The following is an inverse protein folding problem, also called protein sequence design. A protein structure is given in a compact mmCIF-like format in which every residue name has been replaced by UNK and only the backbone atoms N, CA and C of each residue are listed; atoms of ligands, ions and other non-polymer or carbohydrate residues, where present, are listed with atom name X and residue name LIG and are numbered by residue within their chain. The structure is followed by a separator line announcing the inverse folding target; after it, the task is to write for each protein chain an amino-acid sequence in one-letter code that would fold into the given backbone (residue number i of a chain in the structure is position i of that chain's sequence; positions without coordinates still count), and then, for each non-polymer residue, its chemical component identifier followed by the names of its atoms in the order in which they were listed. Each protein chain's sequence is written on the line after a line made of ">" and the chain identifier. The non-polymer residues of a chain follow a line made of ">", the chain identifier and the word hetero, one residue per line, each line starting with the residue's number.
data_IF_107433653706
#
_entry.id   IF_107433653706
#
_cell.length_a   1.000
_cell.length_b   1.000
_cell.length_c   1.000
_cell.angle_alpha   90.00
_cell.angle_beta   90.00
_cell.angle_gamma   90.00
#
_symmetry.space_group_name_H-M   'P 1'
#
loop_
_entity.id
_entity.type
_entity.pdbx_description
1 polymer ?
#
# COMPACT_ATOMS: atom_id res chain seq x y z
N UNK A 1 -78.97 -30.91 3.30
CA UNK A 1 -79.40 -29.76 2.68
C UNK A 1 -78.47 -28.73 2.44
N UNK A 2 -77.62 -28.42 1.02
CA UNK A 2 -77.75 -28.30 -0.12
C UNK A 2 -78.33 -26.64 -0.11
N UNK A 3 -77.37 -25.74 -0.65
CA UNK A 3 -77.39 -24.83 -1.69
C UNK A 3 -76.23 -24.16 -1.69
N UNK A 4 -75.39 -24.20 -2.61
CA UNK A 4 -75.52 -23.49 -4.24
C UNK A 4 -75.19 -22.63 -4.13
N UNK A 5 -73.62 -22.40 -4.34
CA UNK A 5 -73.40 -21.24 -5.74
C UNK A 5 -73.67 -20.01 -5.65
N UNK A 6 -73.31 -18.88 -6.52
CA UNK A 6 -72.43 -18.25 -7.48
C UNK A 6 -71.72 -17.27 -7.77
N UNK A 7 -70.95 -17.21 -9.20
CA UNK A 7 -69.68 -16.67 -8.68
C UNK A 7 -69.74 -14.93 -9.79
N UNK A 8 -68.61 -14.41 -9.64
CA UNK A 8 -68.14 -13.04 -10.62
C UNK A 8 -68.72 -11.70 -10.20
N UNK A 9 -67.75 -10.90 -10.26
CA UNK A 9 -67.29 -10.49 -11.22
C UNK A 9 -65.80 -9.50 -11.09
N UNK A 10 -65.08 -9.63 -12.08
CA UNK A 10 -64.02 -8.42 -12.07
C UNK A 10 -64.45 -6.87 -11.76
N UNK A 11 -63.54 -6.37 -11.25
CA UNK A 11 -63.25 -4.73 -11.79
C UNK A 11 -63.17 -3.83 -9.98
N UNK A 12 -61.81 -3.82 -9.76
CA UNK A 12 -61.45 -2.22 -9.43
C UNK A 12 -60.02 -2.09 -9.89
N UNK A 13 -59.78 -1.72 -10.98
CA UNK A 13 -57.89 -1.02 -10.97
C UNK A 13 -57.92 -0.20 -9.47
N UNK A 14 -57.22 0.31 -9.20
CA UNK A 14 -55.79 1.12 -9.06
C UNK A 14 -56.27 1.77 -7.65
N UNK A 15 -55.09 1.42 -6.17
CA UNK A 15 -55.15 2.87 -5.64
C UNK A 15 -53.41 2.63 -5.53
N UNK A 16 -52.41 3.10 -5.95
CA UNK A 16 -51.15 3.67 -5.99
C UNK A 16 -50.58 3.51 -4.46
N UNK A 17 -49.76 2.52 -3.55
CA UNK A 17 -49.13 2.79 -2.61
C UNK A 17 -47.80 2.90 -2.93
N UNK A 18 -46.70 3.87 -2.94
CA UNK A 18 -45.55 4.45 -2.74
C UNK A 18 -44.37 3.57 -2.18
N UNK A 19 -44.46 2.67 -2.84
CA UNK A 19 -43.07 1.78 -1.82
C UNK A 19 -41.38 2.55 -2.80
N UNK A 20 -40.82 3.04 -1.20
CA UNK A 20 -39.52 3.75 -1.95
C UNK A 20 -38.73 2.81 -2.52
N UNK A 21 -38.29 3.19 -3.98
CA UNK A 21 -37.02 2.11 -4.44
C UNK A 21 -36.31 3.27 -4.20
N UNK A 22 -35.11 2.40 -3.35
CA UNK A 22 -34.18 2.81 -2.52
C UNK A 22 -32.75 2.77 -3.83
N UNK A 23 -32.88 3.58 -4.52
CA UNK A 23 -31.85 4.22 -5.55
C UNK A 23 -30.53 3.90 -4.99
N UNK A 24 -30.12 2.34 -5.01
CA UNK A 24 -28.40 2.25 -4.82
C UNK A 24 -27.76 2.80 -6.00
N UNK A 25 -27.21 4.26 -5.90
CA UNK A 25 -27.05 4.85 -6.69
C UNK A 25 -25.55 4.39 -6.77
N UNK A 26 -24.64 3.56 -7.55
CA UNK A 26 -23.70 2.77 -7.42
C UNK A 26 -22.81 3.97 -8.46
N UNK A 27 -21.66 4.92 -7.35
CA UNK A 27 -21.10 5.78 -7.96
C UNK A 27 -20.02 5.02 -8.88
N UNK A 28 -20.81 4.71 -10.46
CA UNK A 28 -19.21 4.45 -11.16
C UNK A 28 -18.61 5.55 -11.03
N UNK A 29 -17.26 5.33 -10.26
CA UNK A 29 -15.94 5.91 -10.33
C UNK A 29 -15.71 6.11 -12.00
N UNK A 30 -15.91 6.47 -12.63
CA UNK A 30 -15.27 6.23 -13.97
C UNK A 30 -13.56 6.50 -13.81
N UNK A 31 -12.61 5.10 -13.54
CA UNK A 31 -11.61 5.32 -13.03
C UNK A 31 -10.70 6.30 -14.54
N UNK A 32 -10.21 7.45 -14.17
CA UNK A 32 -9.43 7.89 -14.74
C UNK A 32 -8.22 7.56 -15.60
N UNK A 33 -8.02 7.10 -16.71
CA UNK A 33 -6.78 6.72 -17.74
C UNK A 33 -6.07 7.55 -17.77
N UNK A 34 -4.92 7.77 -17.22
CA UNK A 34 -3.53 8.40 -17.27
C UNK A 34 -2.60 8.28 -19.00
N UNK A 35 -2.61 8.77 -19.53
CA UNK A 35 -1.45 8.23 -20.56
C UNK A 35 0.05 8.45 -20.32
N UNK A 36 0.66 7.30 -19.89
CA UNK A 36 1.87 7.25 -19.94
C UNK A 36 2.79 7.10 -21.43
N UNK A 37 3.81 7.79 -21.77
CA UNK A 37 4.24 7.84 -22.83
C UNK A 37 5.55 7.34 -22.96
N UNK A 38 6.28 5.86 -23.52
CA UNK A 38 7.31 5.13 -23.36
C UNK A 38 7.89 5.25 -24.77
N UNK A 39 9.19 5.32 -24.69
CA UNK A 39 9.83 5.03 -25.82
C UNK A 39 10.13 3.01 -26.06
N UNK A 40 10.48 2.67 -27.04
CA UNK A 40 10.50 1.43 -26.98
C UNK A 40 11.78 0.46 -26.05
N UNK A 41 13.20 1.85 -26.22
CA UNK A 41 13.73 1.55 -25.33
C UNK A 41 13.36 1.69 -23.58
N UNK A 42 12.61 2.71 -23.14
CA UNK A 42 12.51 2.54 -21.90
C UNK A 42 11.45 1.20 -21.48
N UNK A 43 10.12 0.77 -22.32
CA UNK A 43 9.42 -0.24 -21.75
C UNK A 43 10.52 -1.41 -22.10
N UNK A 44 11.22 -1.69 -22.93
CA UNK A 44 12.28 -3.08 -22.73
C UNK A 44 12.89 -2.86 -21.46
N UNK A 45 13.50 -2.00 -20.97
CA UNK A 45 13.83 -1.59 -19.87
C UNK A 45 13.22 -2.05 -18.92
N UNK A 46 12.11 -1.49 -18.89
CA UNK A 46 10.43 -1.69 -17.48
C UNK A 46 10.73 -3.27 -17.50
N UNK A 47 10.13 -4.18 -18.47
CA UNK A 47 10.14 -5.10 -18.89
C UNK A 47 11.25 -6.66 -18.34
N UNK A 48 12.35 -5.84 -18.45
CA UNK A 48 13.70 -6.78 -18.19
C UNK A 48 14.34 -6.40 -16.83
N UNK A 49 13.83 -5.50 -15.95
CA UNK A 49 14.36 -5.36 -14.70
C UNK A 49 13.33 -5.42 -13.62
N UNK A 50 12.17 -4.76 -13.68
CA UNK A 50 10.80 -4.45 -13.30
C UNK A 50 10.39 -5.53 -13.41
N UNK A 51 9.81 -6.86 -11.85
CA UNK A 51 9.29 -8.32 -11.83
C UNK A 51 7.56 -7.45 -12.38
N UNK A 52 7.36 -7.45 -13.17
CA UNK A 52 5.49 -6.82 -12.92
C UNK A 52 4.76 -8.22 -13.36
N UNK A 53 3.91 -7.34 -12.65
CA UNK A 53 2.68 -8.52 -12.56
C UNK A 53 1.87 -8.84 -13.96
N UNK A 54 1.98 -10.02 -14.30
CA UNK A 54 0.92 -10.20 -15.74
C UNK A 54 0.04 -9.71 -16.72
N UNK A 55 -0.89 -8.79 -15.73
CA UNK A 55 -1.60 -7.56 -16.60
C UNK A 55 -1.10 -6.42 -16.86
N UNK A 56 0.33 -5.83 -16.15
CA UNK A 56 1.15 -4.62 -16.25
C UNK A 56 1.97 -4.69 -17.56
N UNK A 57 2.76 -6.46 -17.77
CA UNK A 57 3.74 -6.43 -18.55
C UNK A 57 2.79 -6.97 -20.25
N UNK A 58 1.88 -7.70 -19.97
CA UNK A 58 0.69 -7.79 -20.87
C UNK A 58 0.43 -6.27 -21.68
N UNK A 59 -0.12 -5.22 -20.90
CA UNK A 59 -0.26 -4.57 -21.29
C UNK A 59 0.73 -3.43 -22.01
N UNK A 60 1.78 -3.50 -21.42
CA UNK A 60 3.01 -2.88 -22.14
C UNK A 60 3.89 -3.86 -23.24
N UNK A 61 3.42 -5.02 -23.63
CA UNK A 61 4.24 -5.97 -24.60
C UNK A 61 2.62 -5.40 -25.84
N UNK A 62 1.35 -5.18 -25.31
CA UNK A 62 0.41 -5.09 -26.39
C UNK A 62 0.43 -4.13 -27.35
N UNK A 63 1.31 -2.88 -26.45
CA UNK A 63 1.68 -1.20 -27.50
C UNK A 63 2.46 -1.68 -27.69
N UNK A 64 3.40 -2.58 -28.24
CA UNK A 64 4.89 -2.86 -28.80
C UNK A 64 5.44 -1.77 -30.25
N UNK A 65 3.65 -2.19 -30.95
CA UNK A 65 4.07 -1.77 -32.65
C UNK A 65 3.34 -0.61 -32.94
N UNK A 66 2.51 -0.28 -32.20
CA UNK A 66 1.53 0.98 -32.79
C UNK A 66 1.42 2.03 -32.13
N UNK A 67 1.67 2.28 -30.79
CA UNK A 67 1.52 3.57 -29.77
C UNK A 67 2.32 3.92 -28.85
N UNK A 68 3.21 4.97 -28.98
CA UNK A 68 4.44 5.72 -28.01
C UNK A 68 3.89 5.64 -26.63
N UNK A 69 2.33 5.64 -26.57
CA UNK A 69 1.70 5.62 -25.20
C UNK A 69 0.85 4.52 -24.46
N UNK A 70 0.61 4.24 -23.67
CA UNK A 70 0.09 3.27 -23.12
C UNK A 70 -1.11 3.80 -21.69
N UNK A 71 -2.12 3.85 -21.45
CA UNK A 71 -3.18 4.29 -20.88
C UNK A 71 -3.54 3.09 -19.40
N UNK A 72 -3.28 3.98 -18.18
CA UNK A 72 -3.37 2.60 -16.78
C UNK A 72 -4.13 3.71 -16.12
N UNK A 73 -4.67 3.20 -15.19
CA UNK A 73 -5.34 3.66 -14.29
C UNK A 73 -4.21 3.99 -13.02
N UNK A 74 -5.22 4.97 -12.35
CA UNK A 74 -3.81 5.80 -10.99
C UNK A 74 -3.29 4.14 -10.42
N UNK A 75 -3.99 3.54 -9.46
CA UNK A 75 -3.76 2.08 -9.03
C UNK A 75 -2.26 1.42 -10.02
N UNK A 76 -2.85 1.06 -11.53
CA UNK A 76 -1.41 0.26 -12.05
C UNK A 76 -0.45 1.04 -12.14
N UNK A 77 -0.37 2.14 -12.42
CA UNK A 77 0.63 3.28 -11.96
C UNK A 77 1.55 3.40 -10.79
N UNK A 78 0.68 3.15 -9.37
CA UNK A 78 1.11 3.14 -8.31
C UNK A 78 1.72 1.82 -8.43
N UNK A 79 1.00 0.89 -9.19
CA UNK A 79 1.82 -0.46 -8.81
C UNK A 79 3.41 -1.05 -9.76
N UNK A 80 3.18 0.10 -10.59
CA UNK A 80 4.35 -0.22 -11.93
C UNK A 80 5.01 0.60 -10.88
N UNK A 81 4.80 1.78 -10.19
CA UNK A 81 6.10 2.40 -9.92
C UNK A 81 7.17 1.77 -8.49
N UNK A 82 5.72 1.09 -8.04
CA UNK A 82 6.54 0.12 -7.00
C UNK A 82 7.68 -0.57 -7.83
N UNK A 83 7.10 -1.62 -8.42
CA UNK A 83 8.26 -2.49 -9.66
C UNK A 83 9.02 -2.05 -9.48
N UNK A 84 9.06 -0.62 -10.19
CA UNK A 84 10.36 -0.21 -10.93
C UNK A 84 11.34 0.87 -9.77
N UNK A 85 10.77 1.14 -8.15
CA UNK A 85 11.64 1.69 -7.29
C UNK A 85 12.34 0.35 -7.01
N UNK A 86 11.68 -0.72 -6.39
CA UNK A 86 12.46 -2.09 -5.98
C UNK A 86 13.32 -2.13 -7.71
N UNK A 87 13.39 -2.02 -8.94
CA UNK A 87 14.53 -2.69 -9.77
C UNK A 87 15.56 -1.65 -9.17
N UNK A 88 15.39 -0.49 -9.01
CA UNK A 88 16.15 0.42 -8.60
C UNK A 88 17.40 0.10 -7.90
N UNK A 89 16.83 -0.74 -7.06
CA UNK A 89 18.10 -1.43 -6.06
C UNK A 89 18.63 -2.45 -6.77
N UNK A 90 18.12 -3.23 -7.55
CA UNK A 90 18.89 -4.16 -8.19
C UNK A 90 19.67 -4.04 -9.21
N UNK A 91 19.09 -2.97 -10.06
CA UNK A 91 19.98 -2.19 -11.53
C UNK A 91 21.25 -1.57 -11.16
N UNK A 92 22.42 -2.13 -11.70
CA UNK A 92 23.71 -0.83 -11.73
C UNK A 92 23.77 -0.30 -12.66
N UNK A 93 25.13 0.65 -12.24
CA UNK A 93 25.89 1.64 -13.39
C UNK A 93 24.59 1.81 -14.60
N UNK A 94 24.96 2.53 -15.63
CA UNK A 94 24.19 2.77 -16.21
C UNK A 94 22.16 2.81 -16.68
N UNK A 95 22.44 1.09 -16.12
CA UNK A 95 21.25 0.54 -16.10
C UNK A 95 20.46 1.06 -15.32
N UNK A 96 20.78 1.43 -13.74
CA UNK A 96 20.33 2.36 -13.00
C UNK A 96 19.45 3.65 -13.48
N UNK A 97 20.51 4.17 -13.69
CA UNK A 97 20.28 5.60 -14.91
C UNK A 97 18.76 5.10 -15.19
N UNK A 98 18.56 4.63 -16.20
CA UNK A 98 17.31 4.21 -17.16
C UNK A 98 16.46 4.03 -16.22
N UNK A 99 16.33 2.59 -15.40
CA UNK A 99 15.36 3.09 -14.41
C UNK A 99 14.56 3.98 -13.36
N UNK A 100 15.91 4.84 -12.86
CA UNK A 100 15.32 6.01 -12.33
C UNK A 100 14.77 6.89 -13.22
N UNK A 101 15.27 7.15 -15.08
CA UNK A 101 14.18 8.14 -15.49
C UNK A 101 13.29 7.70 -16.12
N UNK A 102 12.60 6.40 -15.56
CA UNK A 102 10.99 6.38 -15.98
C UNK A 102 10.42 6.21 -14.61
N UNK A 103 11.50 5.93 -13.60
CA UNK A 103 10.91 6.15 -11.86
C UNK A 103 10.39 7.64 -11.91
N UNK A 104 10.85 8.65 -12.14
CA UNK A 104 10.52 9.86 -12.55
C UNK A 104 9.64 10.39 -13.40
N UNK A 105 9.39 9.91 -14.66
CA UNK A 105 8.44 9.92 -15.44
C UNK A 105 7.03 9.50 -15.02
N UNK A 106 6.81 8.06 -14.33
CA UNK A 106 5.75 8.09 -13.57
C UNK A 106 5.44 8.50 -12.39
N UNK A 107 6.41 9.11 -11.72
CA UNK A 107 5.89 9.77 -10.84
C UNK A 107 5.79 10.84 -11.20
N UNK A 108 5.85 11.84 -12.01
CA UNK A 108 5.51 13.12 -12.50
C UNK A 108 4.06 13.19 -12.69
N UNK A 109 3.82 12.27 -13.39
CA UNK A 109 2.53 11.43 -14.01
C UNK A 109 1.14 11.74 -13.25
N UNK A 110 1.93 10.65 -12.26
CA UNK A 110 0.99 10.72 -10.74
C UNK A 110 0.83 12.17 -9.56
N UNK A 111 2.01 12.73 -9.47
CA UNK A 111 2.08 14.19 -9.37
C UNK A 111 0.72 15.14 -10.04
N UNK A 112 1.29 14.97 -11.31
CA UNK A 112 0.69 16.16 -11.87
C UNK A 112 -1.15 15.95 -12.24
N UNK A 113 -1.41 14.65 -11.59
CA UNK A 113 -3.02 14.45 -11.87
C UNK A 113 -3.72 15.50 -10.34
N UNK A 114 -3.40 16.40 -10.14
CA UNK A 114 -3.58 17.64 -9.23
C UNK A 114 -4.52 18.50 -10.30
N UNK A 115 -6.11 18.40 -9.67
CA UNK A 115 -6.47 19.12 -10.98
C UNK A 115 -6.48 20.45 -10.17
N UNK A 116 -6.03 22.00 -10.92
CA UNK A 116 -5.89 23.07 -10.49
C UNK A 116 -7.00 23.87 -9.72
N UNK A 117 -8.21 23.59 -10.53
CA UNK A 117 -9.50 24.28 -10.16
C UNK A 117 -10.41 23.46 -8.96
N UNK A 118 -10.40 22.56 -8.59
CA UNK A 118 -10.32 21.86 -7.35
C UNK A 118 -9.70 22.72 -5.67
N UNK A 119 -9.45 23.93 -6.40
CA UNK A 119 -8.77 25.11 -5.27
C UNK A 119 -10.21 25.93 -4.57
N UNK A 120 -11.04 25.20 -4.03
CA UNK A 120 -11.90 25.29 -3.43
C UNK A 120 -11.81 25.54 -1.75
N UNK A 121 -11.47 26.56 -1.12
CA UNK A 121 -11.06 26.38 0.20
C UNK A 121 -11.89 25.86 1.07
N UNK A 122 -11.92 24.58 0.97
CA UNK A 122 -12.36 23.76 2.25
C UNK A 122 -11.29 23.45 2.95
N UNK A 123 -11.40 24.44 3.77
CA UNK A 123 -10.28 24.01 5.31
C UNK A 123 -10.82 22.81 5.74
N UNK A 124 -10.44 21.59 5.74
CA UNK A 124 -10.72 20.89 6.34
C UNK A 124 -10.52 21.05 7.90
N UNK A 125 -12.00 20.77 8.56
CA UNK A 125 -11.51 21.29 9.62
C UNK A 125 -11.44 20.71 10.83
N UNK A 126 -10.49 21.46 11.49
CA UNK A 126 -9.24 20.89 12.75
C UNK A 126 -9.93 19.78 13.43
N UNK A 127 -9.31 18.43 13.38
CA UNK A 127 -10.17 17.41 13.75
C UNK A 127 -11.07 16.46 12.70
N UNK A 128 -11.13 15.76 11.62
CA UNK A 128 -11.82 15.17 11.50
C UNK A 128 -11.45 13.85 12.04
N UNK A 129 -12.25 12.95 12.15
CA UNK A 129 -11.80 11.77 12.72
C UNK A 129 -11.67 10.66 11.55
N UNK A 130 -10.89 11.26 10.80
CA UNK A 130 -10.36 10.88 9.65
C UNK A 130 -9.70 9.41 9.61
N UNK A 131 -10.06 8.46 8.99
CA UNK A 131 -8.85 7.13 8.36
C UNK A 131 -8.07 7.69 7.20
N UNK A 132 -7.34 6.91 7.39
CA UNK A 132 -5.54 6.93 6.80
C UNK A 132 -5.94 5.43 6.16
N UNK A 133 -5.99 4.67 4.46
CA UNK A 133 -5.49 3.84 4.46
C UNK A 133 -4.12 4.11 3.38
N UNK A 134 -3.22 3.58 4.27
CA UNK A 134 -1.97 3.36 3.77
C UNK A 134 -1.46 2.41 2.74
N UNK A 135 -1.14 1.70 1.71
CA UNK A 135 0.20 1.18 1.34
C UNK A 135 1.08 1.03 1.88
N UNK A 136 1.37 -0.09 2.27
CA UNK A 136 3.31 -0.50 2.60
C UNK A 136 4.09 -1.12 1.89
N UNK A 137 5.03 -0.89 1.02
CA UNK A 137 5.54 -2.18 0.36
C UNK A 137 6.81 -2.13 0.86
N UNK A 138 7.33 -3.30 1.04
CA UNK A 138 9.04 -3.62 1.36
C UNK A 138 9.57 -3.65 -0.38
N UNK A 139 10.71 -2.70 -0.30
CA UNK A 139 11.56 -2.20 -1.07
C UNK A 139 12.40 -2.93 -1.29
N UNK A 140 13.28 -3.70 -2.52
CA UNK A 140 14.76 -3.74 -2.70
C UNK A 140 13.98 -5.37 -2.75
N UNK A 141 12.52 -6.31 -2.58
CA UNK A 141 12.57 -7.60 -2.18
C UNK A 141 11.72 -8.12 -3.56
N UNK A 142 11.72 -8.90 -4.44
CA UNK A 142 10.99 -9.13 -5.38
C UNK A 142 11.02 -10.92 -5.20
N UNK A 143 9.38 -11.29 -6.01
CA UNK A 143 7.96 -10.63 -6.01
C UNK A 143 8.00 -9.38 -4.61
N UNK A 144 6.95 -8.53 -4.67
CA UNK A 144 6.45 -7.66 -4.00
C UNK A 144 6.32 -8.18 -2.41
N UNK A 145 6.66 -7.56 -1.38
CA UNK A 145 6.02 -7.94 0.15
C UNK A 145 5.21 -6.67 0.09
N UNK A 146 4.09 -6.78 0.29
CA UNK A 146 3.29 -5.02 1.13
C UNK A 146 1.80 -5.54 1.72
N UNK A 147 1.54 -4.57 2.57
CA UNK A 147 0.59 -4.26 3.75
C UNK A 147 -0.24 -3.10 3.05
N UNK A 148 -1.32 -3.23 3.24
CA UNK A 148 -2.66 -1.85 3.43
C UNK A 148 -2.90 -2.17 4.53
N UNK A 149 -2.86 -1.62 5.19
CA UNK A 149 -3.48 -0.73 6.60
C UNK A 149 -4.63 0.47 6.64
N UNK A 150 -5.45 0.38 7.60
CA UNK A 150 -6.17 1.33 7.46
C UNK A 150 -6.21 1.87 9.03
N UNK A 151 -5.81 3.31 9.41
CA UNK A 151 -5.43 4.15 11.02
C UNK A 151 -6.53 5.11 11.22
N UNK A 152 -7.07 5.49 12.37
CA UNK A 152 -6.95 7.12 12.16
C UNK A 152 -5.75 8.08 12.39
N UNK A 153 -6.25 8.75 12.43
CA UNK A 153 -4.73 9.91 12.59
C UNK A 153 -4.21 9.40 13.65
N UNK A 154 -3.03 9.51 13.89
CA UNK A 154 -2.00 8.85 14.76
C UNK A 154 -0.37 9.24 14.77
N UNK A 155 -0.07 9.64 15.48
CA UNK A 155 1.83 9.99 15.86
C UNK A 155 2.68 8.83 14.88
N UNK A 156 3.35 9.86 14.11
CA UNK A 156 4.63 8.73 13.27
C UNK A 156 5.36 7.27 14.75
N UNK A 157 5.21 7.95 15.76
CA UNK A 157 5.73 6.35 16.64
C UNK A 157 4.74 5.73 16.38
N UNK A 158 3.31 6.09 16.83
CA UNK A 158 2.26 5.06 16.62
C UNK A 158 2.35 4.34 15.33
N UNK A 159 2.32 4.96 14.40
CA UNK A 159 2.64 4.29 13.01
C UNK A 159 3.94 3.07 12.86
N UNK A 160 4.69 3.89 13.38
CA UNK A 160 5.62 2.68 12.96
C UNK A 160 5.68 1.64 14.29
N UNK A 161 4.76 1.73 15.53
CA UNK A 161 4.30 0.16 15.86
C UNK A 161 3.15 -0.59 15.25
N UNK A 162 2.51 0.36 14.43
CA UNK A 162 1.97 -0.46 13.32
C UNK A 162 2.52 -1.12 12.27
N UNK A 163 3.55 -0.31 12.23
CA UNK A 163 4.18 -0.89 11.03
C UNK A 163 4.86 -2.71 11.39
N UNK A 164 5.63 -2.56 12.41
CA UNK A 164 5.86 -3.64 13.00
C UNK A 164 5.17 -4.20 13.22
N UNK A 165 4.12 -4.37 14.06
CA UNK A 165 2.45 -5.57 14.38
C UNK A 165 2.49 -6.01 12.76
N UNK A 166 2.16 -5.20 11.64
CA UNK A 166 1.73 -5.49 10.50
C UNK A 166 2.84 -6.52 9.69
N UNK A 167 4.10 -5.74 9.46
CA UNK A 167 5.18 -6.63 9.00
C UNK A 167 5.62 -8.29 9.84
N UNK A 168 5.08 -7.62 11.28
CA UNK A 168 5.42 -9.21 12.19
C UNK A 168 7.04 -9.29 12.95
N UNK A 169 7.36 -7.44 12.74
CA UNK A 169 9.04 -7.64 13.47
C UNK A 169 8.51 -6.82 15.39
N UNK A 170 9.62 -7.39 15.67
CA UNK A 170 10.15 -7.71 17.28
C UNK A 170 10.38 -5.74 17.29
N UNK A 171 10.36 -5.29 17.45
CA UNK A 171 11.05 -3.44 17.41
C UNK A 171 12.63 -3.43 17.95
N UNK A 172 13.10 -4.20 18.08
CA UNK A 172 14.68 -4.69 18.30
C UNK A 172 15.19 -3.57 17.93
N UNK A 173 15.21 -2.92 16.77
CA UNK A 173 15.70 -2.08 15.96
C UNK A 173 15.10 -0.39 15.71
N UNK A 174 16.30 0.43 15.54
CA UNK A 174 16.15 2.02 15.23
C UNK A 174 14.86 2.05 13.91
N UNK A 175 14.48 3.28 14.30
CA UNK A 175 13.61 4.01 13.01
C UNK A 175 13.61 5.40 12.26
N UNK A 176 13.42 5.48 11.19
CA UNK A 176 13.16 7.07 10.70
C UNK A 176 12.40 7.11 9.68
N UNK A 177 11.55 7.99 10.02
CA UNK A 177 10.37 8.47 8.56
C UNK A 177 10.98 9.67 7.92
N UNK A 178 10.77 9.39 6.19
CA UNK A 178 11.40 10.52 5.49
C UNK A 178 10.24 11.26 4.85
N UNK A 179 10.11 12.36 4.88
CA UNK A 179 8.85 13.08 4.68
C UNK A 179 8.70 14.17 4.00
N UNK A 180 8.99 14.25 2.46
CA UNK A 180 9.29 15.90 1.88
C UNK A 180 10.59 16.45 2.62
N UNK A 181 11.68 15.04 2.50
CA UNK A 181 12.99 15.54 2.63
C UNK A 181 13.27 15.94 4.30
N UNK A 182 12.37 15.98 5.24
CA UNK A 182 12.60 15.48 6.79
C UNK A 182 12.20 14.27 7.43
N UNK A 183 13.82 14.20 8.08
CA UNK A 183 13.64 12.73 9.16
C UNK A 183 12.91 13.03 10.19
N UNK A 184 12.14 11.57 10.54
CA UNK A 184 11.47 11.87 11.72
C UNK A 184 11.73 10.69 12.75
N UNK A 185 11.78 10.71 13.60
CA UNK A 185 12.65 9.50 14.80
C UNK A 185 11.74 9.66 15.98
N UNK A 186 12.19 9.10 16.86
CA UNK A 186 12.06 9.03 18.51
C UNK A 186 13.51 9.61 18.87
N UNK A 187 13.36 10.83 19.17
CA UNK A 187 14.80 11.65 20.20
C UNK A 187 14.90 11.16 20.91
N UNK A 188 15.09 10.03 22.19
CA UNK A 188 15.56 9.79 22.73
C UNK A 188 16.80 8.67 22.72
N UNK A 189 16.63 8.24 21.12
CA UNK A 189 17.23 7.33 20.28
C UNK A 189 18.13 8.60 19.24
N UNK A 190 17.34 9.17 18.92
CA UNK A 190 18.12 10.05 17.59
C UNK A 190 19.33 11.33 18.18
N UNK A 191 20.55 10.65 17.88
CA UNK A 191 22.00 11.86 17.98
C UNK A 191 22.26 13.24 16.79
N UNK A 192 20.79 13.11 16.24
CA UNK A 192 21.29 13.84 14.99
C UNK A 192 20.29 15.55 15.21
N UNK A 193 21.15 16.46 14.71
CA UNK A 193 19.83 17.80 15.36
C UNK A 193 19.20 18.32 14.40
N UNK A 194 18.47 17.74 13.09
CA UNK A 194 18.02 18.33 12.20
C UNK A 194 16.83 16.61 12.38
N UNK A 195 16.49 16.46 13.29
CA UNK A 195 15.86 15.12 13.49
C UNK A 195 14.53 15.76 14.18
N UNK A 196 13.26 15.61 13.58
CA UNK A 196 12.07 15.72 14.12
C UNK A 196 11.34 14.85 15.14
N UNK A 197 10.95 15.30 16.03
CA UNK A 197 10.20 14.07 16.62
C UNK A 197 8.98 13.24 16.31
N UNK A 198 9.03 11.71 16.40
CA UNK A 198 8.00 11.37 15.60
C UNK A 198 6.78 10.75 17.07
N UNK A 199 7.47 11.49 17.83
CA UNK A 199 6.21 10.49 19.34
C UNK A 199 5.26 12.10 18.82
N UNK A 200 6.02 13.52 18.88
CA UNK A 200 4.84 14.63 18.66
C UNK A 200 4.10 14.86 17.42
N UNK A 201 4.27 14.20 16.30
CA UNK A 201 4.03 14.56 14.90
C UNK A 201 3.09 13.87 14.18
N UNK A 202 2.12 14.03 13.99
CA UNK A 202 0.74 13.69 13.66
C UNK A 202 0.69 13.36 12.03
N UNK A 203 0.04 12.34 11.91
CA UNK A 203 0.06 12.35 9.94
C UNK A 203 -0.75 13.72 9.17
N UNK A 204 -1.67 13.68 10.15
CA UNK A 204 -2.80 14.73 9.38
C UNK A 204 -2.28 16.04 9.17
N UNK A 205 -0.83 16.54 10.63
CA UNK A 205 -0.02 17.40 10.56
C UNK A 205 0.86 17.45 9.24
N UNK A 206 1.46 16.71 8.93
CA UNK A 206 2.70 16.46 7.87
C UNK A 206 2.12 15.86 6.46
N UNK A 207 1.18 15.57 6.42
CA UNK A 207 0.84 15.06 4.69
C UNK A 207 0.12 15.66 4.21
N UNK A 208 0.05 16.38 2.90
CA UNK A 208 -0.52 17.17 2.36
C UNK A 208 -2.05 17.34 1.85
N UNK A 209 -2.69 17.79 2.55
CA UNK A 209 -4.00 18.22 2.06
C UNK A 209 -4.66 18.27 0.57
N UNK A 210 -3.67 18.38 -0.32
CA UNK A 210 -4.51 18.37 -1.71
C UNK A 210 -3.20 17.07 -2.27
N UNK A 211 -2.54 16.79 -2.09
CA UNK A 211 -1.94 15.46 -3.01
C UNK A 211 -2.88 14.24 -2.17
N UNK A 212 -4.04 13.77 -3.09
CA UNK A 212 -4.41 12.42 -3.13
C UNK A 212 -3.76 11.74 -2.76
N UNK A 213 -2.57 11.37 -3.36
CA UNK A 213 -1.76 10.34 -3.06
C UNK A 213 -0.74 10.31 -2.50
N UNK A 214 0.15 10.99 -1.58
CA UNK A 214 1.01 11.26 -0.85
C UNK A 214 2.08 10.13 -0.62
N UNK A 215 3.13 10.29 -0.67
CA UNK A 215 4.06 8.93 -0.77
C UNK A 215 4.97 9.57 0.11
N UNK A 216 5.79 8.87 1.14
CA UNK A 216 6.99 8.94 2.27
C UNK A 216 7.24 7.48 2.49
N UNK A 217 9.03 7.80 2.89
CA UNK A 217 9.98 6.66 3.37
C UNK A 217 9.64 6.31 4.71
N UNK A 218 9.79 4.93 5.10
CA UNK A 218 9.95 4.60 6.49
C UNK A 218 11.21 3.67 6.06
N UNK A 219 12.56 3.75 7.30
CA UNK A 219 13.06 2.68 7.27
C UNK A 219 13.25 2.37 8.92
N UNK A 220 13.64 1.39 8.45
CA UNK A 220 13.74 -0.17 9.78
C UNK A 220 14.95 -0.44 9.73
N UNK A 221 15.41 -0.76 10.92
CA UNK A 221 16.98 -1.14 10.85
C UNK A 221 18.08 -0.75 10.30
N UNK A 222 18.59 0.24 10.22
CA UNK A 222 19.99 0.65 9.75
C UNK A 222 21.31 -0.11 9.69
N UNK A 223 21.01 -1.48 9.99
CA UNK A 223 21.76 -2.09 9.55
C UNK A 223 21.34 -3.06 8.58
N UNK A 224 20.49 -3.67 8.60
CA UNK A 224 20.10 -4.22 7.26
C UNK A 224 18.84 -3.52 6.56
N UNK A 225 18.92 -2.25 6.69
CA UNK A 225 18.38 -1.06 5.69
C UNK A 225 17.32 -1.72 5.28
N UNK A 226 15.92 -1.75 5.99
CA UNK A 226 14.82 -2.24 5.68
C UNK A 226 13.81 -0.82 5.25
N UNK A 227 14.08 -0.31 3.88
CA UNK A 227 13.31 0.32 3.20
C UNK A 227 11.83 0.00 2.85
N UNK A 228 10.39 1.16 3.33
CA UNK A 228 9.29 0.83 2.91
C UNK A 228 8.86 2.20 2.44
N UNK A 229 8.44 1.91 1.26
CA UNK A 229 7.32 3.29 0.84
C UNK A 229 6.20 2.76 1.10
N UNK A 230 5.67 4.45 1.96
CA UNK A 230 4.05 4.45 2.25
C UNK A 230 3.32 5.27 1.28
N UNK A 231 2.27 4.72 0.96
CA UNK A 231 1.50 5.85 0.06
C UNK A 231 0.14 5.51 0.55
N UNK A 232 -0.32 6.75 0.72
CA UNK A 232 -1.64 7.25 0.88
C UNK A 232 -2.85 7.00 0.34
N UNK A 233 -3.14 5.65 0.55
CA UNK A 233 -4.45 5.43 -1.22
C UNK A 233 -5.10 6.83 -0.80
N UNK A 234 -6.33 6.63 0.13
CA UNK A 234 -7.54 7.09 0.26
C UNK A 234 -7.16 7.93 2.01
N UNK A 235 -8.15 8.67 2.03
CA UNK A 235 -8.78 9.38 3.28
C UNK A 235 -10.52 9.32 3.20
N UNK A 236 -10.68 8.90 4.36
CA UNK A 236 -12.33 8.52 4.41
C UNK A 236 -12.85 9.13 5.86
N UNK A 237 -13.92 9.04 6.29
CA UNK A 237 -14.59 9.15 7.63
C UNK A 237 -14.59 7.60 8.23
N UNK A 238 -14.43 7.58 9.85
CA UNK A 238 -14.59 6.53 9.81
C UNK A 238 -16.31 5.53 9.78
N UNK A 239 -15.84 3.62 9.30
CA UNK A 239 -16.79 3.41 9.50
C UNK A 239 -17.85 2.63 10.39
N UNK A 240 -18.86 3.04 10.36
CA UNK A 240 -19.51 2.54 12.02
C UNK A 240 -19.54 1.08 11.91
N UNK A 241 -18.41 0.31 13.36
CA UNK A 241 -18.48 -0.54 13.92
C UNK A 241 -17.20 -1.12 13.49
N UNK A 242 -16.38 -0.28 12.89
CA UNK A 242 -15.35 -0.65 12.21
C UNK A 242 -14.26 -0.30 13.36
N UNK A 243 -13.01 -1.42 13.93
CA UNK A 243 -12.19 -0.87 15.03
C UNK A 243 -10.95 -0.46 14.52
N UNK A 244 -10.41 0.08 13.70
CA UNK A 244 -8.96 0.92 13.72
C UNK A 244 -7.95 1.15 14.55
N UNK A 245 -6.70 0.20 14.20
CA UNK A 245 -6.27 -0.07 12.88
C UNK A 245 -6.61 -0.91 12.84
N UNK A 246 -6.71 -1.33 11.46
CA UNK A 246 -6.75 -2.66 11.03
C UNK A 246 -5.75 -2.64 9.13
N UNK A 247 -5.19 -3.76 9.30
CA UNK A 247 -5.02 -4.64 7.90
C UNK A 247 -6.17 -5.10 7.32
N UNK A 248 -6.41 -4.57 6.23
CA UNK A 248 -6.95 -4.58 5.01
C UNK A 248 -7.02 -5.85 3.68
N UNK A 249 -5.63 -5.93 3.64
CA UNK A 249 -4.63 -6.93 2.39
C UNK A 249 -3.65 -6.88 3.04
N UNK A 250 -2.81 -7.93 2.25
CA UNK A 250 -1.24 -7.74 2.40
C UNK A 250 -0.90 -9.14 1.49
N UNK A 251 0.43 -9.59 1.06
CA UNK A 251 1.19 -10.70 0.07
C UNK A 251 2.12 -10.65 0.30
N UNK A 252 2.69 -11.95 1.01
CA UNK A 252 3.88 -12.90 1.06
C UNK A 252 4.17 -13.01 2.86
N UNK A 253 5.00 -13.58 3.48
CA UNK A 253 5.67 -13.19 4.74
C UNK A 253 6.63 -12.13 4.45
N UNK A 254 6.88 -11.35 6.22
CA UNK A 254 8.05 -10.46 5.97
C UNK A 254 9.22 -11.38 6.37
N UNK A 255 10.22 -10.17 5.69
CA UNK A 255 11.79 -11.22 5.98
C UNK A 255 12.09 -11.24 7.65
N UNK A 256 12.68 -12.69 8.08
CA UNK A 256 12.60 -12.40 9.39
C UNK A 256 14.14 -11.15 9.71
N UNK A 257 13.60 -10.35 10.91
CA UNK A 257 14.65 -9.69 11.70
C UNK A 257 16.43 -10.55 11.33
N UNK A 258 16.97 -9.57 11.02
CA UNK A 258 19.02 -10.24 10.96
C UNK A 258 19.35 -11.28 10.24
N UNK A 259 18.33 -11.18 8.87
CA UNK A 259 18.38 -11.87 7.98
C UNK A 259 19.41 -11.83 6.75
N UNK A 260 20.21 -10.10 7.20
CA UNK A 260 20.98 -9.81 6.14
C UNK A 260 20.39 -8.82 4.95
N UNK A 261 18.98 -7.72 5.43
CA UNK A 261 18.28 -6.88 4.63
C UNK A 261 18.46 -7.72 3.16
N UNK A 262 17.79 -6.49 2.36
CA UNK A 262 17.39 -6.98 0.85
C UNK A 262 18.07 -7.34 0.14
N UNK A 263 19.67 -7.89 0.72
CA UNK A 263 20.41 -8.82 -0.21
C UNK A 263 20.98 -10.08 0.11
N UNK A 264 20.46 -9.94 1.34
CA UNK A 264 20.43 -11.40 2.36
C UNK A 264 19.37 -12.11 2.41
N UNK A 265 18.51 -11.24 2.21
CA UNK A 265 16.76 -12.10 2.20
C UNK A 265 16.49 -13.65 1.17
N UNK A 266 17.10 -13.08 -0.07
CA UNK A 266 16.91 -13.88 -1.42
C UNK A 266 17.93 -15.38 -1.28
N UNK A 267 18.95 -15.26 -0.18
CA UNK A 267 19.86 -16.14 0.17
C UNK A 267 19.18 -17.26 1.09
N UNK A 268 18.55 -16.27 2.20
CA UNK A 268 18.03 -16.86 3.62
C UNK A 268 16.54 -18.11 2.64
N UNK A 269 15.87 -17.39 1.85
CA UNK A 269 14.72 -18.08 1.04
C UNK A 269 15.40 -18.96 0.28
N UNK A 270 16.25 -19.67 -0.43
CA UNK A 270 17.11 -20.35 -1.54
C UNK A 270 17.53 -21.67 -0.01
N UNK A 271 17.74 -21.03 0.94
CA UNK A 271 18.62 -22.46 1.91
C UNK A 271 17.09 -22.78 2.89
N UNK A 272 16.19 -22.23 3.25
CA UNK A 272 15.16 -22.30 4.09
C UNK A 272 14.08 -22.98 3.25
N UNK A 273 14.40 -23.05 1.24
CA UNK A 273 13.31 -23.40 0.69
C UNK A 273 13.60 -24.50 0.53
N UNK A 274 14.96 -24.67 0.37
CA UNK A 274 15.43 -25.97 -0.48
C UNK A 274 16.31 -27.20 0.64
N UNK A 275 15.22 -28.42 0.79
CA UNK A 275 15.54 -29.11 1.73
C UNK A 275 17.28 -30.27 1.69
N UNK A 276 17.94 -29.40 0.77
CA UNK A 276 19.22 -30.14 -0.09
C UNK A 276 20.39 -29.72 0.29
N UNK A 277 19.92 -28.05 0.63
CA UNK A 277 20.47 -27.40 1.33
C UNK A 277 21.65 -27.02 2.30
N UNK A 278 22.65 -27.24 2.71
CA UNK A 278 23.66 -27.38 3.67
C UNK A 278 23.50 -26.68 4.76
N UNK A 279 23.13 -25.40 4.93
CA UNK A 279 22.02 -24.88 5.83
C UNK A 279 20.96 -24.66 5.71
N UNK A 280 19.66 -25.22 5.33
CA UNK A 280 18.44 -25.92 5.71
C UNK A 280 17.91 -25.84 7.20
N UNK A 281 18.81 -26.99 7.13
CA UNK A 281 18.44 -27.00 9.06
C UNK A 281 18.63 -26.04 10.19
N UNK A 282 19.72 -25.87 9.93
CA UNK A 282 20.36 -24.25 10.29
C UNK A 282 19.66 -23.14 10.68
N UNK A 283 18.50 -22.70 9.08
CA UNK A 283 17.88 -21.87 8.94
C UNK A 283 16.00 -22.21 10.13
N UNK A 284 16.18 -23.03 9.63
CA UNK A 284 14.54 -23.89 10.44
C UNK A 284 15.05 -23.79 11.81
N UNK A 285 15.83 -23.84 12.37
CA UNK A 285 16.10 -23.54 13.56
C UNK A 285 16.38 -22.29 14.48
N UNK A 286 16.52 -21.24 13.23
CA UNK A 286 17.04 -19.91 13.75
C UNK A 286 15.67 -19.49 13.66
N UNK A 287 14.84 -19.69 12.76
CA UNK A 287 13.61 -18.97 12.17
C UNK A 287 12.29 -19.85 13.38
N UNK A 288 12.62 -20.92 14.17
CA UNK A 288 11.84 -21.44 15.17
C UNK A 288 10.87 -22.99 14.67
N UNK A 289 11.22 -23.14 13.55
CA UNK A 289 11.00 -24.22 12.92
C UNK A 289 10.31 -23.94 11.58
N UNK A 290 9.24 -23.56 11.24
CA UNK A 290 8.35 -23.37 9.80
C UNK A 290 8.68 -22.18 9.10
N UNK A 291 9.04 -21.71 8.13
CA UNK A 291 8.66 -20.17 7.56
C UNK A 291 8.09 -20.84 5.85
N UNK A 292 7.45 -20.18 5.24
CA UNK A 292 7.77 -19.79 4.08
C UNK A 292 7.01 -18.52 3.64
N UNK A 293 7.58 -18.19 3.00
CA UNK A 293 8.15 -17.07 2.22
C UNK A 293 6.31 -16.33 1.36
N UNK A 294 5.52 -17.01 0.66
CA UNK A 294 4.43 -16.69 0.56
C UNK A 294 3.77 -16.53 1.06
N UNK A 295 3.22 -17.30 2.34
CA UNK A 295 2.24 -17.18 3.20
C UNK A 295 2.27 -15.81 3.84
N UNK A 296 0.76 -14.98 3.80
CA UNK A 296 0.85 -13.96 4.86
C UNK A 296 -0.93 -14.06 5.46
N UNK A 297 -0.93 -14.33 6.75
CA UNK A 297 -2.20 -14.56 7.65
C UNK A 297 -2.70 -13.00 7.97
N UNK A 298 -3.65 -12.64 7.17
CA UNK A 298 -4.42 -11.39 7.84
C UNK A 298 -5.02 -11.71 9.17
N UNK A 299 -5.80 -12.55 9.27
CA UNK A 299 -6.44 -12.98 10.54
C UNK A 299 -5.64 -12.40 12.08
N UNK A 300 -4.04 -13.25 11.89
CA UNK A 300 -3.15 -13.14 12.67
C UNK A 300 -2.48 -11.56 12.74
N UNK A 301 -2.13 -10.95 11.88
CA UNK A 301 -1.65 -9.64 11.88
C UNK A 301 -3.10 -9.30 13.05
N UNK A 302 -4.41 -8.76 12.66
CA UNK A 302 -5.22 -8.43 13.11
C UNK A 302 -5.92 -8.29 14.35
N UNK A 303 -5.75 -9.99 14.59
CA UNK A 303 -5.52 -10.23 15.81
C UNK A 303 -4.73 -9.73 16.88
N UNK A 304 -3.40 -9.11 16.46
CA UNK A 304 -2.11 -9.17 16.82
C UNK A 304 -2.77 -6.65 17.07
N UNK A 305 -2.91 -6.14 15.88
CA UNK A 305 -3.47 -4.82 15.74
C UNK A 305 -4.42 -4.55 17.09
N UNK A 306 -5.56 -5.88 17.14
CA UNK A 306 -6.83 -5.13 18.14
C UNK A 306 -5.86 -5.34 19.46
N UNK A 307 -4.80 -6.31 20.09
CA UNK A 307 -4.38 -6.10 21.17
C UNK A 307 -3.60 -5.12 21.77
N UNK A 308 -2.86 -3.97 20.62
CA UNK A 308 -2.41 -2.53 20.21
C UNK A 308 -3.06 -1.75 21.52
N UNK A 309 -2.49 -1.44 22.53
CA UNK A 309 -2.94 0.35 22.95
C UNK A 309 -2.37 1.63 22.32
N UNK A 310 -3.54 1.57 21.43
CA UNK A 310 -3.09 3.27 20.78
C UNK A 310 -3.65 3.94 21.50
N UNK A 311 -2.81 4.80 22.16
CA UNK A 311 -3.00 5.79 23.31
C UNK A 311 -4.53 6.95 22.57
N UNK A 312 -5.28 6.80 23.57
CA UNK A 312 -6.55 7.88 22.71
C UNK A 312 -6.41 9.48 23.09
N UNK A 313 -6.48 9.82 21.58
CA UNK A 313 -5.79 11.08 21.11
C UNK A 313 -7.24 11.87 21.44
#
# INVERSE_FOLDING_TARGET
>A
MAKKEKPATQDEQNRVGSGGTTSQTTLSLTRELLELKLSEGQRRTILKYAELPAHLSERLEANRTVAKSTQFTLDELDELLDHLETSVYRAKGNEKQKVLRIVEKVSELLGSTIDPDEISEQRLPKKMNTVFQIKVTLMGIAPLIWRRIQTKDCTLAELHDLLQVTMGWEFEHLYRFIIGGVEYADLEMASQEDVQNACDTNLSEILPARNRRPRFDYEYDFGDQWMHQLVVEERFPPEQGVKYPICVAGQRACPPEDCGGPWGYPDFVEEISNPDHRRHEEMLEWVGGEFDPERFDLESVNKELRRMRISKS
#
